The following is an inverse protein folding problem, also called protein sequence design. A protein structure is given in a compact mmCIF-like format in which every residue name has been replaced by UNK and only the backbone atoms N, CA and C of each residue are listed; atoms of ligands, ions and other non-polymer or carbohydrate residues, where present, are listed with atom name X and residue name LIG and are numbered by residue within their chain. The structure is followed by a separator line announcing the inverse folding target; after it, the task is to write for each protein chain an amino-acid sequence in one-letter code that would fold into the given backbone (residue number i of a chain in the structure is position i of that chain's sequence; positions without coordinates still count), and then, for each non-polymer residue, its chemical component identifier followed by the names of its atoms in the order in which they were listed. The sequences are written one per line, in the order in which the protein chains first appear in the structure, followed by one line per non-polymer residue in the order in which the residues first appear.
data_IF_532982973117
#
_entry.id   IF_532982973117
#
_cell.length_a   1.000
_cell.length_b   1.000
_cell.length_c   1.000
_cell.angle_alpha   90.00
_cell.angle_beta   90.00
_cell.angle_gamma   90.00
#
_symmetry.space_group_name_H-M   'P 1'
#
loop_
_entity.id
_entity.type
_entity.pdbx_description
1 polymer ?
#
# COMPACT_ATOMS: atom_id res chain seq x y z
N UNK A 1 24.41 1.80 -12.40
CA UNK A 1 25.66 0.77 -11.53
C UNK A 1 27.17 0.97 -11.76
N UNK A 2 28.13 0.98 -11.31
CA UNK A 2 29.09 0.57 -12.22
C UNK A 2 29.16 -0.77 -13.30
N UNK A 3 29.97 -0.57 -14.30
CA UNK A 3 30.04 -1.56 -15.28
C UNK A 3 30.54 -2.95 -15.00
N UNK A 4 31.22 -2.87 -13.49
CA UNK A 4 32.08 -4.45 -12.84
C UNK A 4 30.14 -4.66 -11.90
N UNK A 5 29.35 -4.23 -11.13
CA UNK A 5 28.31 -4.54 -10.77
C UNK A 5 27.51 -5.34 -11.74
N UNK A 6 27.00 -4.31 -12.98
CA UNK A 6 26.02 -5.24 -13.96
C UNK A 6 26.98 -5.89 -14.68
N UNK A 7 27.96 -6.45 -14.80
CA UNK A 7 28.36 -7.50 -15.13
C UNK A 7 28.44 -8.57 -14.30
N UNK A 8 28.41 -8.43 -13.04
CA UNK A 8 28.61 -9.15 -11.88
C UNK A 8 27.02 -9.84 -11.67
N UNK A 9 26.19 -9.13 -12.21
CA UNK A 9 24.37 -9.13 -11.72
C UNK A 9 23.98 -9.98 -12.93
N UNK A 10 24.60 -10.18 -14.30
CA UNK A 10 24.50 -10.21 -15.09
C UNK A 10 24.83 -12.14 -15.38
N UNK A 11 26.22 -12.13 -14.87
CA UNK A 11 26.65 -13.35 -14.75
C UNK A 11 25.47 -14.09 -13.39
N UNK A 12 25.35 -13.66 -12.96
CA UNK A 12 24.49 -14.25 -11.41
C UNK A 12 23.31 -14.18 -11.84
N UNK A 13 22.62 -13.94 -13.05
CA UNK A 13 21.26 -13.88 -13.50
C UNK A 13 21.58 -15.60 -14.50
N UNK A 14 22.33 -15.33 -15.56
CA UNK A 14 22.79 -16.15 -15.98
C UNK A 14 22.71 -17.83 -15.63
N UNK A 15 23.67 -17.41 -14.19
CA UNK A 15 24.16 -18.65 -13.63
C UNK A 15 22.82 -19.62 -12.85
N UNK A 16 21.73 -18.42 -12.38
CA UNK A 16 20.35 -19.23 -11.58
C UNK A 16 19.47 -19.47 -12.62
N UNK A 17 19.34 -18.91 -13.39
CA UNK A 17 18.00 -19.35 -14.63
C UNK A 17 17.97 -20.98 -14.64
N UNK A 18 17.03 -21.12 -14.49
CA UNK A 18 16.96 -22.80 -14.81
C UNK A 18 16.80 -23.09 -16.27
N UNK A 19 17.62 -24.42 -16.88
CA UNK A 19 18.17 -24.56 -17.80
C UNK A 19 17.21 -24.62 -18.83
N UNK A 20 15.76 -25.28 -18.06
CA UNK A 20 14.89 -25.35 -18.90
C UNK A 20 13.90 -24.58 -19.46
N UNK A 21 14.39 -23.15 -18.66
CA UNK A 21 13.99 -22.11 -19.00
C UNK A 21 14.11 -20.75 -19.77
N UNK A 22 15.45 -21.30 -20.54
CA UNK A 22 16.19 -20.58 -21.61
C UNK A 22 15.62 -20.73 -22.64
N UNK A 23 15.18 -19.96 -23.52
CA UNK A 23 14.65 -19.85 -24.86
C UNK A 23 15.53 -19.79 -25.84
N UNK A 24 16.66 -19.16 -25.36
CA UNK A 24 18.02 -18.62 -26.07
C UNK A 24 19.65 -18.84 -25.63
N UNK A 25 20.66 -18.94 -26.43
CA UNK A 25 21.59 -19.25 -25.54
C UNK A 25 22.12 -18.20 -24.96
N UNK A 26 22.01 -16.68 -25.40
CA UNK A 26 21.70 -15.62 -24.73
C UNK A 26 21.30 -15.26 -23.87
N UNK A 27 21.19 -14.54 -22.40
CA UNK A 27 20.07 -14.06 -21.76
C UNK A 27 20.09 -12.55 -22.14
N UNK A 28 18.97 -12.06 -22.18
CA UNK A 28 18.58 -10.52 -22.41
C UNK A 28 18.20 -10.09 -21.17
N UNK A 29 17.98 -8.69 -20.24
CA UNK A 29 17.55 -8.37 -19.17
C UNK A 29 17.22 -6.88 -19.78
N UNK A 30 15.79 -6.44 -20.24
CA UNK A 30 14.77 -5.60 -20.30
C UNK A 30 14.47 -5.02 -18.88
N UNK A 31 14.91 -3.71 -18.83
CA UNK A 31 14.85 -3.01 -17.56
C UNK A 31 13.32 -2.73 -17.31
N UNK A 32 12.72 -2.74 -16.48
CA UNK A 32 11.59 -2.56 -15.91
C UNK A 32 11.19 -1.30 -15.33
N UNK A 33 10.27 -0.39 -15.72
CA UNK A 33 10.13 1.19 -15.05
C UNK A 33 9.59 0.33 -13.01
N UNK A 34 10.35 1.54 -12.35
CA UNK A 34 10.60 0.81 -11.16
C UNK A 34 9.85 2.16 -10.26
N UNK A 35 9.22 1.93 -9.24
CA UNK A 35 8.29 2.68 -8.82
C UNK A 35 9.70 3.80 -7.22
N UNK A 36 9.09 4.15 -5.83
CA UNK A 36 10.15 5.05 -5.76
C UNK A 36 11.07 4.30 -4.47
N UNK A 37 11.06 3.11 -5.00
CA UNK A 37 12.33 2.47 -4.09
C UNK A 37 13.83 2.15 -4.70
N UNK A 38 14.61 1.68 -4.12
CA UNK A 38 15.85 1.63 -4.57
C UNK A 38 16.53 -0.07 -5.33
N UNK A 39 15.58 -0.51 -5.64
CA UNK A 39 15.13 -2.04 -6.22
C UNK A 39 15.42 -1.60 -7.95
N UNK A 40 16.39 -2.51 -8.40
CA UNK A 40 15.60 -1.99 -10.32
C UNK A 40 15.41 -3.48 -10.40
N UNK A 41 14.22 -3.58 -11.33
CA UNK A 41 13.53 -4.96 -11.84
C UNK A 41 14.13 -5.00 -13.63
N UNK A 42 14.24 -5.92 -13.81
CA UNK A 42 14.54 -6.67 -15.36
C UNK A 42 14.17 -8.15 -15.49
N UNK A 43 13.16 -8.09 -16.98
CA UNK A 43 12.57 -9.34 -17.89
C UNK A 43 13.63 -9.64 -17.88
N UNK A 44 13.49 -11.42 -17.97
CA UNK A 44 14.80 -11.98 -18.96
C UNK A 44 13.14 -12.57 -20.28
N UNK A 45 14.53 -12.32 -20.79
CA UNK A 45 13.81 -13.62 -22.22
C UNK A 45 13.66 -15.61 -21.82
N UNK A 46 13.50 -15.39 -20.68
CA UNK A 46 12.92 -16.77 -20.23
C UNK A 46 12.12 -17.54 -20.82
N UNK A 47 11.72 -18.81 -21.09
CA UNK A 47 10.17 -19.45 -21.04
C UNK A 47 10.08 -20.43 -19.92
N UNK A 48 9.30 -20.11 -19.04
CA UNK A 48 8.10 -19.03 -18.67
C UNK A 48 9.78 -17.82 -18.34
N UNK A 49 8.83 -16.82 -18.54
CA UNK A 49 9.27 -15.43 -18.20
C UNK A 49 9.95 -15.53 -17.11
N UNK A 50 10.92 -14.61 -16.14
CA UNK A 50 11.42 -14.31 -15.22
C UNK A 50 11.90 -13.00 -14.81
N UNK A 51 11.86 -12.68 -13.88
CA UNK A 51 12.03 -11.00 -13.31
C UNK A 51 13.54 -11.13 -12.27
N UNK A 52 14.60 -10.43 -12.78
CA UNK A 52 15.57 -10.76 -12.14
C UNK A 52 15.67 -9.08 -11.70
N UNK A 53 15.91 -9.05 -10.18
CA UNK A 53 16.33 -7.61 -9.61
C UNK A 53 17.58 -7.34 -8.95
N UNK A 54 18.16 -6.50 -8.66
CA UNK A 54 19.18 -5.55 -8.26
C UNK A 54 18.34 -4.98 -6.88
N UNK A 55 18.34 -5.41 -5.87
CA UNK A 55 18.13 -4.70 -4.78
C UNK A 55 19.06 -4.60 -3.64
N UNK A 56 20.01 -3.35 -3.66
CA UNK A 56 21.13 -3.23 -2.82
C UNK A 56 20.84 -3.25 -1.54
N UNK A 57 21.61 -3.97 -0.77
CA UNK A 57 21.87 -4.94 0.67
C UNK A 57 21.60 -3.42 1.92
N UNK A 58 22.55 -2.49 1.38
CA UNK A 58 22.90 -1.42 2.43
C UNK A 58 21.46 -0.18 2.09
N UNK A 59 20.73 -0.50 1.13
CA UNK A 59 19.53 0.15 1.05
C UNK A 59 18.05 -0.63 1.30
N UNK A 60 17.92 -1.61 1.41
CA UNK A 60 16.96 -2.45 1.12
C UNK A 60 16.88 -3.64 1.82
N UNK A 61 15.34 -4.02 2.94
CA UNK A 61 15.61 -5.45 3.46
C UNK A 61 15.47 -6.57 2.76
N UNK A 62 16.11 -7.40 2.36
CA UNK A 62 16.21 -8.26 1.66
C UNK A 62 15.37 -9.61 2.06
N UNK A 63 16.19 -9.79 3.75
CA UNK A 63 15.59 -10.57 4.44
C UNK A 63 13.70 -10.48 4.75
N UNK A 64 13.69 -9.75 5.47
CA UNK A 64 11.86 -9.39 5.54
C UNK A 64 11.66 -9.76 3.75
N UNK A 65 11.79 -8.86 3.00
CA UNK A 65 11.35 -9.64 1.39
C UNK A 65 10.97 -11.07 1.45
N UNK A 66 11.63 -11.59 1.62
CA UNK A 66 11.71 -13.23 1.38
C UNK A 66 11.32 -14.10 2.14
N UNK A 67 11.28 -13.31 3.66
CA UNK A 67 10.45 -13.93 4.71
C UNK A 67 9.17 -13.74 4.93
N UNK A 68 8.84 -12.88 4.40
CA UNK A 68 7.32 -12.20 4.26
C UNK A 68 6.86 -12.97 2.76
N UNK A 69 7.46 -13.04 1.97
CA UNK A 69 7.14 -13.64 0.60
C UNK A 69 6.50 -15.10 0.94
N UNK A 70 7.51 -15.76 1.96
CA UNK A 70 7.14 -16.95 2.02
C UNK A 70 6.25 -17.37 2.87
N UNK A 71 5.95 -16.55 3.84
CA UNK A 71 4.83 -17.10 4.92
C UNK A 71 3.32 -16.44 4.84
N UNK A 72 3.27 -15.84 3.63
CA UNK A 72 2.25 -15.25 2.47
C UNK A 72 2.08 -16.63 1.96
N UNK A 73 2.92 -16.89 1.11
CA UNK A 73 2.46 -17.97 0.39
C UNK A 73 2.45 -19.52 1.03
N UNK A 74 2.66 -20.07 2.23
CA UNK A 74 2.48 -20.64 2.84
C UNK A 74 1.12 -20.76 3.41
N UNK A 75 0.35 -19.92 3.63
CA UNK A 75 -0.97 -19.25 3.72
C UNK A 75 -2.17 -18.95 2.63
N UNK A 76 -1.59 -19.75 1.46
CA UNK A 76 -2.35 -19.59 -0.34
C UNK A 76 -2.16 -17.76 -0.29
N UNK A 77 -1.98 -16.71 0.26
CA UNK A 77 -1.89 -15.73 -0.70
C UNK A 77 -0.71 -15.79 -1.43
N UNK A 78 -1.37 -15.36 -2.94
CA UNK A 78 -0.55 -15.40 -3.69
C UNK A 78 0.67 -14.30 -4.47
N UNK A 79 2.09 -14.23 -4.61
CA UNK A 79 3.07 -13.82 -4.30
C UNK A 79 3.65 -14.21 -5.37
N UNK A 80 5.03 -13.45 -6.11
CA UNK A 80 6.15 -13.97 -6.85
C UNK A 80 6.77 -15.07 -6.00
N UNK A 81 7.54 -16.06 -6.82
CA UNK A 81 7.80 -17.30 -6.42
C UNK A 81 9.40 -16.54 -6.50
N UNK A 82 10.02 -17.13 -5.54
CA UNK A 82 11.30 -16.64 -5.64
C UNK A 82 12.61 -18.10 -5.65
N UNK A 83 13.15 -17.72 -7.37
CA UNK A 83 14.18 -19.16 -7.61
C UNK A 83 15.28 -19.09 -7.14
N UNK A 84 15.62 -17.92 -6.92
CA UNK A 84 16.80 -18.34 -6.06
C UNK A 84 17.23 -16.54 -5.73
N UNK A 85 18.05 -16.57 -4.86
CA UNK A 85 18.32 -15.45 -3.75
C UNK A 85 20.02 -14.96 -3.53
N UNK A 86 20.59 -14.13 -3.53
CA UNK A 86 22.36 -13.54 -2.87
C UNK A 86 22.01 -12.05 -1.75
N UNK A 87 22.24 -12.87 -1.09
CA UNK A 87 21.82 -11.71 0.21
C UNK A 87 22.64 -11.02 -0.03
N UNK A 88 23.93 -11.38 0.10
CA UNK A 88 25.42 -10.80 0.25
C UNK A 88 25.24 -9.31 -0.95
N UNK A 89 25.17 -9.66 -2.21
CA UNK A 89 24.59 -8.96 -3.52
C UNK A 89 23.87 -8.11 -3.52
N UNK A 90 22.58 -8.83 -3.00
CA UNK A 90 21.26 -8.42 -3.40
C UNK A 90 20.41 -8.98 -4.41
N UNK A 91 20.90 -10.17 -5.07
CA UNK A 91 20.21 -10.33 -6.10
C UNK A 91 19.01 -11.37 -6.07
N UNK A 92 18.20 -11.42 -6.62
CA UNK A 92 16.85 -11.72 -6.55
C UNK A 92 16.64 -12.82 -8.10
N UNK A 93 16.30 -13.99 -8.51
CA UNK A 93 15.46 -14.22 -9.55
C UNK A 93 14.13 -14.90 -9.05
N UNK A 94 12.76 -14.01 -9.12
CA UNK A 94 11.88 -13.97 -9.34
C UNK A 94 10.41 -14.54 -10.20
N UNK A 95 9.12 -15.31 -10.22
CA UNK A 95 8.31 -15.29 -10.95
C UNK A 95 8.71 -13.96 -12.08
N UNK A 96 8.08 -14.31 -13.02
CA UNK A 96 7.28 -13.03 -13.80
C UNK A 96 5.75 -13.09 -13.89
N UNK A 97 4.93 -12.08 -13.12
CA UNK A 97 3.50 -11.91 -12.66
C UNK A 97 2.59 -11.64 -13.65
N UNK A 98 3.67 -10.78 -15.36
CA UNK A 98 2.75 -10.56 -16.34
C UNK A 98 3.24 -8.77 -16.17
N UNK A 99 2.19 -8.37 -16.81
CA UNK A 99 2.13 -6.61 -16.91
C UNK A 99 1.05 -6.26 -16.44
N UNK A 100 0.10 -6.96 -15.93
CA UNK A 100 -1.67 -6.43 -15.97
C UNK A 100 -1.69 -5.74 -14.72
N UNK A 101 -1.79 -4.55 -13.99
CA UNK A 101 -2.63 -4.44 -12.59
C UNK A 101 -4.06 -4.67 -12.99
N UNK A 102 -4.25 -4.43 -11.43
CA UNK A 102 -5.66 -4.70 -11.13
C UNK A 102 -6.71 -3.26 -11.77
N UNK A 103 -5.88 -2.03 -11.50
CA UNK A 103 -5.97 -0.80 -11.60
C UNK A 103 -6.74 -0.41 -12.66
N UNK A 104 -6.00 -0.73 -14.03
CA UNK A 104 -6.71 -0.61 -15.58
C UNK A 104 -7.64 -0.91 -15.75
N UNK A 105 -8.03 -2.32 -14.67
CA UNK A 105 -9.50 -3.45 -14.96
C UNK A 105 -10.80 -2.82 -14.43
N UNK A 106 -10.63 -1.96 -13.48
CA UNK A 106 -11.56 -1.63 -12.06
C UNK A 106 -12.39 -0.85 -13.27
N UNK A 107 -13.57 -1.32 -13.19
CA UNK A 107 -14.82 -0.44 -13.75
C UNK A 107 -16.12 -0.66 -13.45
N UNK A 108 -17.11 -0.23 -13.44
CA UNK A 108 -18.41 -0.33 -12.94
C UNK A 108 -19.26 -1.62 -12.75
N UNK A 109 -18.66 -2.46 -13.89
CA UNK A 109 -18.77 -3.51 -14.61
C UNK A 109 -18.20 -4.85 -14.21
N UNK A 110 -17.06 -4.45 -13.74
CA UNK A 110 -16.10 -5.70 -13.36
C UNK A 110 -15.68 -5.01 -11.63
N UNK A 111 -15.72 -4.25 -10.78
CA UNK A 111 -15.35 -3.96 -10.07
C UNK A 111 -15.77 -4.94 -9.16
N UNK A 112 -17.03 -5.61 -8.88
CA UNK A 112 -17.85 -6.50 -7.56
C UNK A 112 -16.86 -7.43 -7.79
N UNK A 113 -16.56 -7.82 -8.73
CA UNK A 113 -15.94 -9.11 -9.30
C UNK A 113 -14.31 -9.24 -8.44
N UNK A 114 -13.50 -8.03 -9.31
CA UNK A 114 -12.52 -8.10 -8.74
C UNK A 114 -12.37 -8.31 -7.30
N UNK A 115 -12.75 -7.04 -6.64
CA UNK A 115 -12.64 -7.00 -5.59
C UNK A 115 -13.34 -8.21 -4.32
N UNK A 116 -14.07 -8.64 -4.75
CA UNK A 116 -14.35 -10.19 -4.07
C UNK A 116 -13.36 -11.16 -3.97
N UNK A 117 -12.65 -11.00 -5.22
CA UNK A 117 -11.34 -11.98 -5.26
C UNK A 117 -10.29 -11.10 -4.43
N UNK A 118 -10.10 -10.05 -4.22
CA UNK A 118 -9.20 -9.22 -3.67
C UNK A 118 -9.50 -9.26 -1.83
N UNK A 119 -10.73 -9.40 -1.58
CA UNK A 119 -11.11 -9.53 -0.23
C UNK A 119 -10.72 -10.69 0.12
N UNK A 120 -10.92 -12.05 -0.69
CA UNK A 120 -10.37 -12.99 -0.70
C UNK A 120 -9.44 -13.18 -0.34
N UNK A 121 -8.25 -12.73 -0.69
CA UNK A 121 -6.93 -12.87 -0.27
C UNK A 121 -6.58 -11.76 0.66
N UNK A 122 -7.52 -10.81 1.19
CA UNK A 122 -7.37 -9.80 2.52
C UNK A 122 -7.94 -10.83 3.53
N UNK A 123 -9.02 -11.82 3.46
CA UNK A 123 -9.23 -12.89 4.60
C UNK A 123 -8.23 -14.09 4.64
N UNK A 124 -7.29 -14.24 3.41
CA UNK A 124 -6.59 -15.04 3.49
C UNK A 124 -5.52 -14.99 4.46
N UNK A 125 -5.04 -13.42 3.87
CA UNK A 125 -3.85 -12.55 5.16
C UNK A 125 -4.15 -12.78 6.45
N UNK A 126 -5.47 -13.01 7.13
CA UNK A 126 -5.73 -13.06 7.90
C UNK A 126 -5.84 -14.22 8.86
N UNK A 127 -5.20 -15.69 8.33
CA UNK A 127 -5.09 -16.95 8.46
C UNK A 127 -3.50 -17.07 8.76
N UNK A 128 -2.66 -15.97 8.19
CA UNK A 128 -1.23 -16.11 8.78
C UNK A 128 -1.08 -15.26 10.04
N UNK A 129 0.06 -16.65 10.64
CA UNK A 129 0.09 -16.44 12.18
C UNK A 129 1.01 -14.69 12.09
N UNK A 130 0.75 -14.19 13.09
CA UNK A 130 1.44 -12.81 13.39
C UNK A 130 2.22 -13.09 14.02
N UNK A 131 3.65 -13.74 13.27
CA UNK A 131 4.70 -14.06 13.83
C UNK A 131 5.20 -12.25 13.89
N UNK A 132 5.76 -12.20 15.33
CA UNK A 132 6.90 -11.02 15.17
C UNK A 132 8.30 -10.82 14.89
N UNK A 133 8.56 -11.54 14.12
CA UNK A 133 9.74 -12.07 14.03
C UNK A 133 9.91 -12.00 12.28
N UNK A 134 8.86 -12.19 12.09
CA UNK A 134 8.22 -12.05 10.92
C UNK A 134 7.88 -10.45 9.97
N UNK A 135 6.63 -10.09 11.22
CA UNK A 135 5.92 -8.95 10.13
C UNK A 135 6.33 -7.93 11.74
N UNK A 136 6.67 -6.73 11.83
CA UNK A 136 6.87 -6.14 13.04
C UNK A 136 5.52 -5.56 12.90
N UNK A 137 5.20 -5.21 14.53
CA UNK A 137 4.20 -4.32 15.23
C UNK A 137 3.87 -2.90 14.49
N UNK A 138 2.23 -3.16 13.97
CA UNK A 138 2.45 -1.36 13.58
C UNK A 138 1.89 -0.52 15.07
N UNK A 139 2.92 -0.16 15.72
CA UNK A 139 2.63 0.37 17.18
C UNK A 139 1.91 1.73 16.85
N UNK A 140 1.98 2.54 18.03
CA UNK A 140 1.45 3.74 18.30
C UNK A 140 2.77 4.43 17.60
N UNK A 141 4.21 4.34 18.13
CA UNK A 141 5.03 4.97 17.62
C UNK A 141 5.28 5.46 16.09
N UNK A 142 5.20 4.14 15.33
CA UNK A 142 4.74 4.19 13.86
C UNK A 142 3.71 5.11 13.04
N UNK A 143 2.17 4.82 13.71
CA UNK A 143 1.28 5.64 13.24
C UNK A 143 1.35 6.68 13.82
N UNK A 144 1.50 7.41 14.38
CA UNK A 144 1.63 8.60 14.74
C UNK A 144 2.76 9.39 13.87
N UNK A 145 4.04 8.65 13.54
CA UNK A 145 4.91 9.12 13.22
C UNK A 145 4.53 9.23 11.26
N UNK A 146 4.03 8.41 10.69
CA UNK A 146 3.32 8.35 9.81
C UNK A 146 2.29 9.62 9.78
N UNK A 147 1.22 9.56 10.77
CA UNK A 147 0.28 11.17 10.04
C UNK A 147 1.23 12.83 10.77
N UNK A 148 2.41 12.41 11.30
CA UNK A 148 3.39 13.89 10.99
C UNK A 148 3.74 13.99 10.02
N UNK A 149 3.79 13.28 9.06
CA UNK A 149 4.05 13.64 7.43
C UNK A 149 3.30 14.47 6.99
N UNK A 150 2.06 14.27 7.30
CA UNK A 150 0.99 15.96 6.81
C UNK A 150 1.07 16.79 7.41
N UNK A 151 1.30 17.10 8.63
CA UNK A 151 2.08 18.72 9.25
C UNK A 151 3.43 19.23 8.11
N UNK A 152 4.54 18.25 8.05
CA UNK A 152 5.81 18.04 7.50
C UNK A 152 5.28 18.53 6.53
N UNK A 153 4.86 17.95 4.84
CA UNK A 153 4.96 17.78 4.10
C UNK A 153 3.95 18.03 2.98
N UNK A 154 2.67 18.13 3.95
CA UNK A 154 1.60 18.42 2.81
C UNK A 154 1.45 19.95 3.35
N UNK A 155 1.18 20.44 5.13
CA UNK A 155 0.83 21.34 5.64
C UNK A 155 2.05 22.96 5.03
N UNK A 156 3.19 22.47 5.86
CA UNK A 156 4.43 23.06 5.95
C UNK A 156 5.16 23.29 4.55
N UNK A 157 5.38 22.33 3.82
CA UNK A 157 6.38 22.03 2.15
C UNK A 157 5.44 22.56 1.42
N UNK A 158 4.48 21.82 0.88
CA UNK A 158 3.83 22.12 0.14
C UNK A 158 2.92 23.17 0.08
N UNK A 159 2.29 23.57 1.37
CA UNK A 159 1.22 24.52 1.08
C UNK A 159 1.53 25.64 1.51
N UNK A 160 3.39 25.66 1.82
CA UNK A 160 3.85 26.78 2.47
C UNK A 160 3.15 27.26 3.92
N UNK A 161 2.04 27.06 4.65
CA UNK A 161 1.36 27.00 5.80
C UNK A 161 2.08 27.11 7.11
N UNK A 162 2.07 28.08 7.69
CA UNK A 162 2.67 27.92 9.32
C UNK A 162 1.22 27.62 10.20
N UNK A 163 1.63 26.76 11.22
CA UNK A 163 0.54 26.40 12.24
C UNK A 163 0.62 27.13 13.38
N UNK A 164 -0.46 28.02 14.15
CA UNK A 164 -0.36 28.18 15.30
C UNK A 164 0.09 27.09 16.37
N UNK A 165 -0.29 26.97 17.99
CA UNK A 165 -0.30 26.24 18.46
C UNK A 165 -1.10 25.57 18.89
N UNK A 166 -2.41 26.54 18.79
CA UNK A 166 -3.70 25.68 18.73
C UNK A 166 -3.87 25.04 17.70
N UNK A 167 -3.53 25.45 16.45
CA UNK A 167 -3.31 24.22 15.29
C UNK A 167 -2.62 23.08 15.91
N UNK A 168 -1.73 23.03 16.26
CA UNK A 168 -0.60 21.75 16.46
C UNK A 168 -1.42 21.08 17.82
N UNK A 169 -1.91 21.85 18.66
CA UNK A 169 -2.31 20.67 19.86
C UNK A 169 -3.77 20.09 19.38
N UNK A 170 -4.30 20.79 18.33
CA UNK A 170 -5.74 20.08 17.78
C UNK A 170 -5.45 18.79 17.09
N UNK A 171 -4.26 19.17 16.22
CA UNK A 171 -3.35 18.13 15.29
C UNK A 171 -3.04 17.00 16.15
N UNK A 172 -2.48 16.94 17.59
CA UNK A 172 -1.77 16.30 18.60
C UNK A 172 -3.14 15.22 18.82
N UNK A 173 -4.61 16.08 19.33
CA UNK A 173 -5.97 15.62 19.70
C UNK A 173 -6.20 14.33 18.41
N UNK A 174 -6.84 14.96 17.09
CA UNK A 174 -7.11 14.02 15.89
C UNK A 174 -6.02 12.79 15.92
N UNK A 175 -4.90 13.19 16.21
CA UNK A 175 -3.67 11.68 15.68
C UNK A 175 -3.78 11.19 16.96
N UNK A 176 -4.17 11.29 18.25
CA UNK A 176 -4.18 10.38 19.52
C UNK A 176 -5.64 9.95 19.06
N UNK A 177 -7.20 9.93 18.72
CA UNK A 177 -8.46 9.55 18.29
C UNK A 177 -8.31 8.73 17.46
N UNK A 178 -7.45 8.89 16.15
CA UNK A 178 -6.66 7.98 14.63
C UNK A 178 -6.14 6.92 14.96
N UNK A 179 -5.17 7.19 15.88
CA UNK A 179 -4.33 5.78 16.63
C UNK A 179 -4.84 4.97 17.61
N UNK A 180 -5.70 5.76 18.99
CA UNK A 180 -6.48 4.56 19.53
C UNK A 180 -7.67 3.85 18.67
N UNK A 181 -7.98 4.24 17.65
CA UNK A 181 -9.24 3.78 16.83
C UNK A 181 -8.37 2.23 15.80
N UNK A 182 -7.08 2.97 15.30
CA UNK A 182 -6.43 2.00 14.87
C UNK A 182 -5.58 1.03 15.92
N UNK A 183 -6.04 1.20 17.10
CA UNK A 183 -4.99 -0.32 18.24
C UNK A 183 -6.21 -0.95 18.64
N UNK A 184 -6.99 0.11 19.06
CA UNK A 184 -8.85 -1.07 19.45
C UNK A 184 -8.83 -1.82 18.81
N UNK A 185 -9.23 -2.20 17.28
CA UNK A 185 -9.26 -2.96 16.53
C UNK A 185 -8.64 -4.28 16.77
N UNK A 186 -9.13 -5.34 16.49
CA UNK A 186 -8.45 -6.86 16.25
C UNK A 186 -7.29 -6.65 15.23
N UNK A 187 -6.38 -7.15 15.76
CA UNK A 187 -4.48 -6.76 14.97
C UNK A 187 -4.63 -8.48 14.09
N UNK A 188 -4.72 -8.02 12.67
CA UNK A 188 -3.78 -9.06 12.11
C UNK A 188 -2.83 -8.21 11.08
N UNK A 189 -2.51 -9.41 9.72
CA UNK A 189 -1.62 -9.05 8.65
C UNK A 189 -1.86 -8.54 7.60
N UNK A 190 -1.34 -6.96 7.53
CA UNK A 190 -1.58 -5.49 6.86
C UNK A 190 -0.35 -5.75 6.11
N UNK A 191 -0.71 -5.47 4.72
CA UNK A 191 0.08 -5.52 3.48
C UNK A 191 0.26 -3.48 3.48
N UNK A 192 -0.62 -2.94 3.98
CA UNK A 192 -0.35 -1.43 3.88
C UNK A 192 -0.37 -0.82 2.97
N UNK A 193 -0.46 -1.33 1.51
CA UNK A 193 -0.36 -1.00 0.01
C UNK A 193 -1.33 -1.84 -0.31
N UNK A 194 -2.41 -2.19 -0.01
CA UNK A 194 -3.17 -3.07 -0.54
C UNK A 194 -4.13 -2.27 -1.74
N UNK A 195 -3.51 -1.75 -2.38
CA UNK A 195 -4.53 -1.02 -3.50
C UNK A 195 -4.28 -1.61 -4.96
N UNK A 196 -5.02 -1.01 -5.60
CA UNK A 196 -5.61 -1.57 -7.24
C UNK A 196 -4.05 -1.80 -8.19
N UNK A 197 -2.97 -0.90 -7.44
CA UNK A 197 -1.64 -0.42 -8.34
C UNK A 197 -0.80 -1.84 -7.68
N UNK A 198 -0.68 -2.37 -6.63
CA UNK A 198 -0.04 -3.44 -6.24
C UNK A 198 -0.63 -4.56 -6.14
N UNK A 199 -1.36 -4.83 -7.02
CA UNK A 199 -2.03 -6.12 -7.53
C UNK A 199 -2.45 -6.31 -8.66
N UNK A 200 -1.53 -7.67 -8.89
CA UNK A 200 -1.09 -8.05 -10.23
C UNK A 200 -2.47 -9.15 -10.61
N UNK A 201 -3.20 -9.06 -11.97
CA UNK A 201 -3.84 -9.77 -12.49
C UNK A 201 -3.16 -10.92 -13.79
N UNK A 202 -3.09 -11.87 -13.25
CA UNK A 202 -2.38 -12.90 -13.74
C UNK A 202 -2.93 -13.66 -15.14
N UNK A 203 -2.46 -14.56 -15.98
CA UNK A 203 -3.13 -15.05 -17.42
C UNK A 203 -3.74 -16.63 -16.66
N UNK A 204 -3.80 -16.34 -15.79
CA UNK A 204 -4.27 -17.57 -14.95
C UNK A 204 -5.46 -17.02 -14.34
N UNK A 205 -5.93 -15.83 -14.64
CA UNK A 205 -7.62 -15.55 -14.50
C UNK A 205 -7.41 -15.53 -12.47
N UNK A 206 -5.88 -15.40 -11.90
CA UNK A 206 -5.37 -15.18 -10.46
C UNK A 206 -5.76 -13.45 -9.89
N UNK A 207 -5.28 -13.17 -9.12
CA UNK A 207 -4.96 -12.26 -8.56
C UNK A 207 -3.70 -12.81 -7.61
N UNK A 208 -2.57 -11.48 -7.70
CA UNK A 208 -1.51 -12.19 -6.38
C UNK A 208 -0.39 -10.45 -6.70
N UNK A 209 -0.03 -10.37 -5.65
CA UNK A 209 0.29 -9.02 -4.42
C UNK A 209 1.90 -9.23 -5.12
N UNK A 210 1.95 -7.76 -5.14
CA UNK A 210 3.48 -7.18 -5.05
C UNK A 210 3.61 -6.25 -4.02
N UNK A 211 4.89 -5.70 -4.05
CA UNK A 211 5.15 -4.86 -2.63
C UNK A 211 4.89 -5.07 -1.41
N UNK A 212 4.73 -6.37 -0.77
CA UNK A 212 4.77 -6.53 0.48
C UNK A 212 5.63 -6.59 1.47
N UNK A 213 6.50 -6.29 0.89
CA UNK A 213 7.69 -6.37 1.78
C UNK A 213 7.82 -5.23 3.41
N UNK A 214 6.76 -4.60 3.38
CA UNK A 214 6.57 -3.73 4.19
C UNK A 214 5.18 -4.21 5.48
N UNK A 215 5.13 -5.61 4.99
CA UNK A 215 3.64 -6.07 6.21
C UNK A 215 3.76 -6.03 7.67
N UNK A 216 2.95 -5.46 8.56
CA UNK A 216 3.03 -5.38 9.25
C UNK A 216 1.61 -6.38 10.06
N UNK A 217 1.84 -6.53 11.04
CA UNK A 217 0.56 -6.69 12.24
C UNK A 217 0.15 -5.08 12.66
N UNK A 218 -0.84 -5.25 12.33
CA UNK A 218 -2.07 -3.63 12.22
C UNK A 218 -3.61 -4.28 12.51
N UNK A 219 -3.90 -2.56 12.36
CA UNK A 219 -5.83 -2.78 12.36
C UNK A 219 -6.54 -3.60 11.23
N UNK A 220 -7.10 -4.24 11.66
CA UNK A 220 -7.71 -5.30 10.61
C UNK A 220 -8.49 -5.14 9.18
N UNK A 221 -9.07 -3.20 9.11
CA UNK A 221 -9.71 -2.42 8.81
C UNK A 221 -8.41 -1.88 7.36
N UNK A 222 -7.26 -1.86 7.83
CA UNK A 222 -6.55 -1.10 7.13
C UNK A 222 -6.14 -1.34 5.63
N UNK A 223 -5.75 -2.33 5.34
CA UNK A 223 -6.14 -2.94 4.15
C UNK A 223 -7.64 -3.09 2.89
N UNK A 224 -8.42 -3.28 3.88
CA UNK A 224 -9.54 -3.36 3.08
C UNK A 224 -10.08 -1.77 2.99
N UNK A 225 -9.91 -0.72 3.33
CA UNK A 225 -9.48 0.95 2.92
C UNK A 225 -8.98 1.06 1.72
N UNK A 226 -7.58 0.22 2.26
CA UNK A 226 -7.11 0.80 0.67
C UNK A 226 -7.64 0.37 0.04
N UNK A 227 -7.93 -0.84 -0.16
CA UNK A 227 -9.02 -1.20 -1.43
C UNK A 227 -9.96 -0.42 -1.80
N UNK A 228 -10.73 -0.13 -0.76
CA UNK A 228 -12.20 -0.01 -1.08
C UNK A 228 -12.26 1.63 -0.99
N UNK A 229 -11.08 2.61 -0.65
CA UNK A 229 -10.78 3.77 -0.39
C UNK A 229 -9.39 4.11 -1.01
N UNK A 230 -9.37 3.86 -2.42
CA UNK A 230 -7.72 3.83 -3.19
C UNK A 230 -7.83 5.02 -3.29
N UNK A 231 -6.57 5.41 -3.37
CA UNK A 231 -6.55 7.26 -3.91
C UNK A 231 -6.34 7.24 -5.71
N UNK A 232 -6.66 6.63 -6.09
CA UNK A 232 -6.55 6.67 -7.50
C UNK A 232 -7.96 6.35 -8.34
N UNK A 233 -9.08 6.00 -7.63
CA UNK A 233 -9.97 5.39 -7.98
C UNK A 233 -11.52 5.45 -6.65
N UNK A 234 -12.34 6.18 -6.95
CA UNK A 234 -13.60 6.37 -6.04
C UNK A 234 -14.95 5.23 -6.47
N UNK A 235 -15.13 5.23 -5.90
CA UNK A 235 -16.61 4.33 -5.56
C UNK A 235 -17.90 4.86 -4.82
N UNK A 236 -19.28 4.97 -5.35
CA UNK A 236 -19.96 5.38 -4.63
C UNK A 236 -20.01 4.66 -2.78
N UNK A 237 -20.34 5.71 -1.92
CA UNK A 237 -20.46 5.55 -0.35
C UNK A 237 -20.90 4.03 -0.51
N UNK A 238 -22.50 4.38 -0.85
CA UNK A 238 -23.22 2.27 -0.07
C UNK A 238 -22.57 1.16 -0.89
N UNK A 239 -22.07 1.69 -2.42
CA UNK A 239 -20.68 0.49 -2.31
C UNK A 239 -20.12 -0.20 -1.37
N UNK A 240 -18.94 1.24 -1.02
CA UNK A 240 -17.88 0.77 0.06
C UNK A 240 -18.66 0.40 0.97
N UNK A 241 -19.60 0.51 1.47
CA UNK A 241 -20.06 0.47 3.28
C UNK A 241 -21.11 -1.37 3.01
N UNK A 242 -21.16 -1.37 2.04
CA UNK A 242 -21.98 -2.91 1.54
C UNK A 242 -20.83 -3.81 1.69
N UNK A 243 -19.99 -3.30 0.48
CA UNK A 243 -18.78 -4.51 0.67
C UNK A 243 -17.81 -4.39 2.14
N UNK A 244 -17.35 -3.52 2.72
CA UNK A 244 -17.23 -3.07 4.16
C UNK A 244 -17.78 -4.23 5.35
N UNK A 245 -19.47 -4.39 5.38
CA UNK A 245 -20.09 -5.22 6.00
C UNK A 245 -20.24 -6.57 5.34
N UNK A 246 -19.90 -6.84 4.27
CA UNK A 246 -19.56 -8.08 3.96
C UNK A 246 -18.77 -8.54 4.13
N UNK A 247 -17.94 -7.77 4.27
CA UNK A 247 -16.38 -8.18 4.82
C UNK A 247 -16.23 -8.29 6.30
N UNK A 248 -16.69 -7.91 7.36
CA UNK A 248 -17.10 -7.99 8.84
C UNK A 248 -17.39 -9.25 8.46
N UNK A 249 -18.63 -9.57 7.80
CA UNK A 249 -19.33 -11.14 8.26
C UNK A 249 -18.54 -11.60 7.82
N UNK A 250 -17.51 -12.02 6.88
CA UNK A 250 -17.18 -12.66 6.45
C UNK A 250 -15.40 -13.47 7.26
N UNK A 251 -14.97 -12.25 7.85
CA UNK A 251 -14.41 -12.38 9.31
C UNK A 251 -14.73 -13.08 10.03
N UNK A 252 -16.33 -12.80 10.73
CA UNK A 252 -16.94 -13.17 11.41
C UNK A 252 -17.13 -14.81 11.18
N UNK A 253 -17.65 -15.06 10.02
CA UNK A 253 -18.16 -16.35 9.99
C UNK A 253 -16.42 -17.41 10.06
N UNK A 254 -15.15 -16.89 9.71
CA UNK A 254 -14.13 -17.26 9.41
C UNK A 254 -13.89 -17.58 11.26
N UNK A 255 -14.14 -16.72 12.28
CA UNK A 255 -13.95 -16.61 14.06
C UNK A 255 -12.38 -15.76 13.93
N UNK A 256 -12.26 -14.79 13.15
CA UNK A 256 -11.14 -13.59 12.97
C UNK A 256 -11.29 -12.48 13.53
N UNK A 257 -13.05 -12.32 13.87
CA UNK A 257 -13.09 -11.14 14.86
C UNK A 257 -14.29 -11.47 15.53
N UNK A 258 -14.29 -11.02 16.66
CA UNK A 258 -15.68 -11.59 17.78
C UNK A 258 -17.00 -10.87 16.99
N UNK A 259 -18.10 -10.72 17.29
CA UNK A 259 -19.44 -10.01 17.40
C UNK A 259 -19.29 -8.61 17.30
N UNK A 260 -18.81 -8.24 16.52
CA UNK A 260 -19.14 -6.08 16.52
C UNK A 260 -20.19 -5.95 16.03
N UNK A 261 -21.07 -5.06 16.29
CA UNK A 261 -22.15 -4.20 15.46
C UNK A 261 -21.70 -3.59 14.49
N UNK A 262 -23.18 -3.41 12.82
CA UNK A 262 -21.67 -2.85 12.53
C UNK A 262 -21.93 -1.13 12.08
N UNK A 263 -22.17 -0.31 13.23
CA UNK A 263 -21.53 1.10 13.41
C UNK A 263 -20.35 1.20 13.91
N UNK A 264 -19.98 0.33 14.61
CA UNK A 264 -18.55 0.14 15.26
C UNK A 264 -17.77 -0.47 14.45
N UNK A 265 -18.14 -1.20 13.36
CA UNK A 265 -17.19 -1.79 12.54
C UNK A 265 -16.87 -0.65 11.27
N UNK A 266 -18.00 -0.05 10.64
CA UNK A 266 -17.90 1.21 9.81
C UNK A 266 -17.15 2.32 10.51
N UNK A 267 -17.62 2.70 11.89
CA UNK A 267 -16.51 3.57 12.44
C UNK A 267 -14.65 3.12 12.52
N UNK A 268 -14.21 2.22 12.62
CA UNK A 268 -13.21 1.43 12.47
C UNK A 268 -12.53 1.82 10.67
N UNK A 269 -13.47 1.40 10.26
CA UNK A 269 -13.41 1.88 8.54
C UNK A 269 -13.14 2.53 8.22
N UNK A 270 -13.94 3.35 8.61
CA UNK A 270 -14.02 5.24 8.02
C UNK A 270 -12.69 5.90 9.20
N UNK A 271 -12.42 5.61 10.26
CA UNK A 271 -11.56 6.44 11.21
C UNK A 271 -10.01 6.04 10.65
N UNK A 272 -10.03 4.35 10.15
CA UNK A 272 -8.54 4.04 9.61
C UNK A 272 -8.93 4.75 8.33
N UNK A 273 -9.42 5.19 7.57
CA UNK A 273 -9.72 5.55 6.11
C UNK A 273 -9.21 6.81 6.46
N UNK A 274 -9.42 7.92 6.99
CA UNK A 274 -9.20 9.11 7.50
C UNK A 274 -7.90 8.89 7.92
N UNK A 275 -7.26 8.10 8.80
CA UNK A 275 -5.87 8.21 9.03
C UNK A 275 -5.02 7.84 7.73
N UNK A 276 -5.04 6.85 7.36
CA UNK A 276 -4.33 6.80 5.92
C UNK A 276 -4.39 7.98 5.02
N UNK A 277 -5.35 8.49 4.66
CA UNK A 277 -5.73 9.73 4.09
C UNK A 277 -4.73 10.84 4.17
N UNK A 278 -4.84 11.04 5.97
CA UNK A 278 -4.14 12.29 6.48
C UNK A 278 -2.43 11.68 6.30
N UNK A 279 -2.41 10.26 6.26
CA UNK A 279 -0.97 9.73 5.91
C UNK A 279 -0.39 10.50 4.74
N UNK A 280 -1.61 9.71 3.65
CA UNK A 280 -1.11 9.98 2.22
C UNK A 280 -1.07 11.10 1.67
N UNK A 281 -1.78 12.57 2.24
CA UNK A 281 -1.38 13.93 2.17
C UNK A 281 0.16 13.95 1.98
N UNK A 282 0.67 14.05 3.54
CA UNK A 282 1.90 13.97 3.55
C UNK A 282 2.94 12.65 2.71
N UNK A 283 2.97 12.08 2.77
CA UNK A 283 3.79 10.90 1.91
C UNK A 283 3.43 11.13 0.38
N UNK A 284 2.40 11.65 -0.33
CA UNK A 284 2.42 12.35 -1.79
C UNK A 284 3.07 13.71 -2.08
N UNK A 285 2.76 14.47 -1.09
CA UNK A 285 3.77 15.53 -0.65
C UNK A 285 5.07 15.68 -0.58
N UNK A 286 5.38 14.49 -0.48
CA UNK A 286 6.70 14.36 0.03
C UNK A 286 7.44 13.58 -0.95
N UNK A 287 7.11 12.54 -1.92
CA UNK A 287 7.48 12.07 -3.14
C UNK A 287 7.23 13.13 -4.17
N UNK A 288 6.40 14.13 -4.45
CA UNK A 288 6.51 15.21 -5.19
C UNK A 288 7.91 15.99 -5.53
N UNK A 289 8.21 17.32 -3.58
CA UNK A 289 8.91 17.87 -3.45
C UNK A 289 10.54 17.29 -2.95
N UNK A 290 10.42 16.22 -2.70
CA UNK A 290 11.95 15.40 -2.04
C UNK A 290 12.30 14.83 -2.73
N UNK A 291 11.75 13.73 -3.74
CA UNK A 291 11.68 12.55 -4.61
C UNK A 291 11.67 12.83 -6.18
N UNK A 292 11.32 14.17 -6.14
CA UNK A 292 10.90 14.71 -7.55
C UNK A 292 10.00 14.22 -8.92
N UNK A 293 9.02 13.71 -7.96
CA UNK A 293 7.90 12.63 -8.41
C UNK A 293 6.43 13.76 -8.19
N UNK A 294 6.47 14.44 -9.51
CA UNK A 294 5.15 15.30 -9.20
C UNK A 294 3.75 14.60 -9.61
N UNK A 295 4.05 13.84 -10.55
CA UNK A 295 2.72 12.85 -10.61
C UNK A 295 1.92 12.27 -9.55
N UNK A 296 2.33 12.35 -8.20
CA UNK A 296 1.68 12.41 -7.10
C UNK A 296 0.69 13.62 -6.48
N UNK A 297 0.75 14.30 -7.32
CA UNK A 297 0.10 15.84 -6.81
C UNK A 297 -1.42 15.83 -7.45
N UNK A 298 -0.77 15.01 -8.67
CA UNK A 298 -2.54 14.71 -9.47
C UNK A 298 -3.47 13.45 -9.07
N UNK A 299 -3.27 12.75 -7.79
CA UNK A 299 -4.14 12.10 -6.92
C UNK A 299 -4.64 12.99 -5.61
N UNK A 300 -3.70 14.30 -5.30
CA UNK A 300 -4.16 14.89 -4.21
C UNK A 300 -5.53 15.11 -3.55
N UNK A 301 -6.29 15.82 -4.93
CA UNK A 301 -8.18 16.19 -4.61
C UNK A 301 -8.83 15.03 -4.02
N UNK A 302 -8.82 14.09 -4.82
CA UNK A 302 -9.69 12.62 -4.11
C UNK A 302 -9.07 12.26 -2.71
N UNK A 303 -8.00 12.31 -2.45
CA UNK A 303 -7.88 12.44 -0.88
C UNK A 303 -7.81 13.27 -0.04
N UNK A 304 -8.09 14.46 -0.39
CA UNK A 304 -8.59 15.65 0.38
C UNK A 304 -9.81 15.39 0.18
N UNK A 305 -10.97 15.31 -0.80
CA UNK A 305 -12.09 14.42 -0.71
C UNK A 305 -13.06 13.68 0.29
N UNK A 306 -11.81 12.69 0.32
CA UNK A 306 -12.12 11.16 1.64
C UNK A 306 -11.85 11.99 3.11
N UNK A 307 -10.72 12.84 2.94
CA UNK A 307 -10.31 13.70 4.26
C UNK A 307 -11.77 14.59 4.96
N UNK A 308 -11.81 15.14 3.78
CA UNK A 308 -13.10 16.16 4.01
C UNK A 308 -14.71 15.41 4.28
N UNK A 309 -14.80 14.13 3.99
CA UNK A 309 -16.25 13.46 3.63
C UNK A 309 -16.14 12.77 5.19
N UNK A 310 -14.50 12.28 5.36
CA UNK A 310 -14.83 11.33 6.88
C UNK A 310 -14.98 12.03 7.90
N UNK A 311 -13.95 12.85 7.88
CA UNK A 311 -13.92 14.08 9.29
C UNK A 311 -15.59 14.96 9.58
N UNK A 312 -16.15 14.99 8.93
CA UNK A 312 -17.37 15.78 9.05
C UNK A 312 -18.62 14.73 9.90
N UNK A 313 -18.33 13.35 9.68
CA UNK A 313 -18.96 12.27 10.11
C UNK A 313 -19.01 11.70 11.35
N UNK A 314 -18.33 12.60 12.38
CA UNK A 314 -18.18 11.75 13.92
C UNK A 314 -17.57 12.76 14.28
N UNK A 315 -18.32 13.24 15.94
CA UNK A 315 -18.37 14.52 16.59
C UNK A 315 -17.34 14.84 17.21
N UNK A 316 -15.71 13.48 17.22
CA UNK A 316 -14.39 13.97 17.68
C UNK A 316 -13.79 14.37 16.44
N UNK A 317 -14.29 14.17 15.17
CA UNK A 317 -13.38 14.62 13.91
C UNK A 317 -13.71 15.72 13.84
N UNK A 318 -14.93 16.52 14.35
CA UNK A 318 -15.28 17.74 14.00
C UNK A 318 -14.30 19.29 13.79
N UNK A 319 -13.95 19.12 15.19
CA UNK A 319 -12.85 20.71 15.29
C UNK A 319 -11.63 20.01 13.76
N UNK A 320 -11.27 19.52 14.27
CA UNK A 320 -10.52 18.90 12.71
C UNK A 320 -10.76 19.05 11.07
N UNK A 321 -11.91 18.84 11.27
CA UNK A 321 -13.00 19.07 10.11
C UNK A 321 -13.12 20.36 9.57
N UNK A 322 -13.68 21.27 10.43
CA UNK A 322 -13.93 22.94 10.48
C UNK A 322 -12.65 23.14 10.06
N UNK A 323 -11.49 23.31 10.88
CA UNK A 323 -10.47 23.76 10.64
C UNK A 323 -9.38 23.57 9.50
N UNK A 324 -9.57 22.12 8.86
CA UNK A 324 -9.13 21.88 7.76
C UNK A 324 -10.29 22.86 6.46
N UNK A 325 -11.64 22.42 6.11
CA UNK A 325 -11.86 22.82 5.95
C UNK A 325 -11.96 24.61 5.76
N UNK A 326 -11.93 25.61 6.70
CA UNK A 326 -11.41 26.84 6.71
C UNK A 326 -9.80 27.55 6.61
N UNK A 327 -9.02 26.45 7.33
CA UNK A 327 -7.79 27.18 7.11
C UNK A 327 -7.09 26.21 5.92
N UNK A 328 -7.01 24.48 5.40
CA UNK A 328 -6.03 24.42 5.11
C UNK A 328 -6.79 24.15 3.23
N UNK A 329 -8.05 23.69 3.25
CA UNK A 329 -8.67 23.09 1.86
C UNK A 329 -8.67 24.39 1.05
N UNK A 330 -8.57 25.97 1.60
CA UNK A 330 -8.73 27.27 0.54
C UNK A 330 -7.38 27.06 0.27
N UNK A 331 -6.18 27.07 0.54
CA UNK A 331 -4.67 27.05 0.50
C UNK A 331 -4.54 26.48 -0.83
N UNK A 332 -5.05 24.77 -0.64
CA UNK A 332 -4.88 23.77 -1.32
C UNK A 332 -5.72 23.71 -2.55
N UNK A 333 -6.74 24.40 -2.93
CA UNK A 333 -7.66 24.94 -3.98
C UNK A 333 -6.81 25.98 -4.67
N UNK A 334 -6.05 27.00 -4.16
CA UNK A 334 -5.08 28.07 -4.52
C UNK A 334 -3.68 27.49 -5.15
N UNK A 335 -3.42 26.20 -5.06
CA UNK A 335 -2.26 25.45 -5.58
C UNK A 335 -3.08 24.66 -7.15
N UNK A 336 -2.63 25.20 -8.27
CA UNK A 336 -3.04 24.75 -9.74
C UNK A 336 -2.98 23.49 -10.03
N UNK A 337 -3.29 21.94 -8.72
CA UNK A 337 -3.04 20.86 -8.81
C UNK A 337 -4.64 20.86 -9.86
N UNK A 338 -5.39 21.56 -9.25
CA UNK A 338 -6.67 21.15 -10.57
C UNK A 338 -7.11 21.77 -11.94
N UNK A 339 -6.19 22.31 -12.19
CA UNK A 339 -5.57 22.94 -13.64
C UNK A 339 -5.29 21.38 -14.63
N UNK A 340 -5.37 20.16 -14.18
CA UNK A 340 -4.82 19.26 -15.35
C UNK A 340 -5.32 18.15 -15.31
N UNK A 341 -6.76 17.82 -15.05
CA UNK A 341 -7.45 16.95 -14.82
C UNK A 341 -8.73 17.18 -16.22
#
# INVERSE_FOLDING_TARGET
LSLKLEQHFHNWVSKFVPIAFRASKELTLDPLPGDAGFRRYFRINSQPSLIAVNSPPNKENNQSFVSISLTLQASNVRTPKIYAIDFKNGFMLLEDLGEQLLQPLLNHNTVDNFYEKAESILIDMQAVSADTSVFPEYDRESLEQELSLFKIWFVNQLLCSELKSTDEDMLKEIYGVLTENALCQPQGIVHRDFHSRNIMFMKSKELALIDYQDAVIGPITYDLVSLLKDCYISWPREMVIRRALNFKQRLQAKMFIENVDDQAFIRWFDLMGLQRHIKVLGIFSRLALRDNKPDYLKDLPLVVEYVIDVSTRYSDTLIFSNWFKKTIYPKFVSQNFFSQR
#
